data_IF_477062831483
#
_entry.id   IF_477062831483
#
_cell.length_a   1.000
_cell.length_b   1.000
_cell.length_c   1.000
_cell.angle_alpha   90.00
_cell.angle_beta   90.00
_cell.angle_gamma   90.00
#
_symmetry.space_group_name_H-M   'P 1'
#
loop_
_entity.id
_entity.type
_entity.pdbx_description
1 polymer ?
#
# COMPACT_ATOMS: atom_id res chain seq x y z
N UNK A 1 -20.29 2.52 8.02
CA UNK A 1 -19.78 1.98 7.01
C UNK A 1 -19.94 0.68 7.65
N UNK A 2 -19.70 -0.44 7.11
CA UNK A 2 -19.39 -1.98 7.59
C UNK A 2 -18.23 -2.69 7.02
N UNK A 3 -18.08 -3.55 7.31
CA UNK A 3 -16.40 -4.34 6.91
C UNK A 3 -16.40 -4.24 5.42
N UNK A 4 -15.34 -4.02 5.24
CA UNK A 4 -14.68 -4.10 3.57
C UNK A 4 -13.85 -5.35 3.20
N UNK A 5 -13.85 -5.75 2.15
CA UNK A 5 -12.67 -6.54 1.43
C UNK A 5 -10.99 -6.63 1.64
N UNK A 6 -10.63 -6.82 2.28
CA UNK A 6 -8.81 -7.02 1.98
C UNK A 6 -8.85 -7.27 1.01
N UNK A 7 -8.96 -8.83 -0.06
CA UNK A 7 -8.65 -9.23 -0.81
C UNK A 7 -9.46 -8.97 -2.20
N UNK A 8 -9.06 -8.60 -3.56
CA UNK A 8 -10.05 -8.54 -4.59
C UNK A 8 -9.97 -9.58 -5.82
N UNK A 9 -10.49 -9.78 -6.47
CA UNK A 9 -10.14 -10.22 -7.87
C UNK A 9 -10.00 -9.48 -8.58
N UNK A 10 -8.72 -9.25 -9.49
CA UNK A 10 -8.87 -8.81 -10.76
C UNK A 10 -9.15 -10.05 -11.86
N UNK A 11 -10.34 -9.34 -12.16
CA UNK A 11 -10.96 -10.47 -13.95
C UNK A 11 -10.25 -10.55 -14.83
N UNK A 12 -8.96 -9.65 -14.82
CA UNK A 12 -8.62 -9.18 -16.51
C UNK A 12 -7.30 -10.69 -16.08
N UNK A 13 -7.07 -10.79 -14.96
CA UNK A 13 -5.88 -11.51 -14.88
C UNK A 13 -6.25 -13.22 -13.99
N UNK A 14 -7.81 -13.13 -13.75
CA UNK A 14 -8.33 -14.09 -13.00
C UNK A 14 -7.89 -14.71 -11.62
N UNK A 15 -7.02 -13.73 -11.19
CA UNK A 15 -6.33 -13.71 -9.61
C UNK A 15 -7.01 -12.90 -8.57
N UNK A 16 -6.59 -13.40 -7.54
CA UNK A 16 -7.25 -12.61 -6.17
C UNK A 16 -5.61 -11.56 -5.68
N UNK A 17 -5.88 -10.36 -5.83
CA UNK A 17 -5.02 -9.41 -5.55
C UNK A 17 -5.36 -8.63 -3.74
N UNK A 18 -3.80 -8.45 -3.25
CA UNK A 18 -4.03 -7.78 -1.91
C UNK A 18 -4.13 -6.14 -2.21
N UNK A 19 -5.63 -6.04 -2.48
CA UNK A 19 -6.30 -4.56 -2.64
C UNK A 19 -6.88 -4.41 -1.04
N UNK A 20 -5.93 -3.60 -0.33
CA UNK A 20 -6.41 -3.02 0.99
C UNK A 20 -5.20 -2.05 1.33
N UNK A 21 -4.95 -1.78 2.47
CA UNK A 21 -4.28 -0.10 3.26
C UNK A 21 -3.83 -0.92 4.30
N UNK A 22 -4.46 -2.09 4.24
CA UNK A 22 -4.04 -2.62 6.10
C UNK A 22 -2.22 -2.45 6.59
N UNK A 23 -1.00 -2.79 5.79
CA UNK A 23 -0.07 -2.01 6.00
C UNK A 23 0.39 -0.50 6.57
N UNK A 24 -0.05 0.34 5.29
CA UNK A 24 0.20 1.86 5.17
C UNK A 24 -1.14 2.52 6.05
N UNK A 25 -1.96 1.96 6.85
CA UNK A 25 -2.50 2.55 8.22
C UNK A 25 -1.54 1.92 9.67
N UNK A 26 -1.81 0.97 9.01
CA UNK A 26 -0.84 0.32 10.42
C UNK A 26 0.56 0.68 11.16
N UNK A 27 1.22 1.46 9.90
CA UNK A 27 2.53 1.67 10.34
C UNK A 27 2.81 2.79 9.82
N UNK A 28 1.27 3.45 9.42
CA UNK A 28 2.07 5.01 8.80
C UNK A 28 0.89 6.27 8.85
N UNK A 29 -0.37 5.65 9.71
CA UNK A 29 -1.61 6.99 10.34
C UNK A 29 -1.06 6.60 11.69
N UNK A 30 -0.26 7.75 11.69
CA UNK A 30 0.43 7.89 13.31
C UNK A 30 0.06 9.72 13.06
N UNK A 31 -0.56 10.42 13.86
CA UNK A 31 -0.76 11.58 14.07
C UNK A 31 -1.05 11.87 15.48
N UNK A 32 -1.39 13.49 15.82
CA UNK A 32 -1.87 13.76 17.20
C UNK A 32 -3.39 13.06 17.61
N UNK A 33 -3.85 13.06 16.54
CA UNK A 33 -5.69 12.33 16.74
C UNK A 33 -5.56 10.57 16.26
N UNK A 34 -4.54 10.33 15.55
CA UNK A 34 -4.41 8.58 15.20
C UNK A 34 -3.10 7.98 15.63
N UNK A 35 -3.77 6.60 16.32
CA UNK A 35 -2.69 5.91 16.82
C UNK A 35 -2.72 4.53 15.72
N UNK A 36 -1.96 4.37 14.88
CA UNK A 36 -2.00 3.70 14.33
C UNK A 36 -1.88 2.15 14.52
N UNK A 37 -1.71 1.75 16.02
CA UNK A 37 -2.27 -0.05 16.31
C UNK A 37 -3.77 -0.01 16.43
N UNK A 38 -4.48 1.45 15.96
CA UNK A 38 -6.25 1.05 16.21
C UNK A 38 -6.45 1.65 14.66
N UNK A 39 -5.46 1.98 13.86
CA UNK A 39 -6.05 2.95 12.51
C UNK A 39 -6.75 1.77 11.69
N UNK A 40 -6.12 0.25 12.16
CA UNK A 40 -7.19 -0.96 10.94
C UNK A 40 -7.24 -1.81 12.07
N UNK A 41 -8.60 -2.76 12.12
CA UNK A 41 -8.92 -3.71 12.55
C UNK A 41 -9.61 -4.94 11.52
N UNK A 42 -9.57 -6.12 11.88
CA UNK A 42 -10.63 -7.26 11.57
C UNK A 42 -11.82 -6.15 11.33
N UNK A 43 -12.38 -6.65 10.07
CA UNK A 43 -14.33 -5.89 9.96
C UNK A 43 -15.13 -6.34 11.05
N UNK A 44 -14.62 -7.29 12.32
CA UNK A 44 -15.34 -7.70 13.21
C UNK A 44 -14.98 -6.63 14.61
N UNK A 45 -13.74 -5.71 14.64
CA UNK A 45 -13.33 -4.79 15.79
C UNK A 45 -12.33 -5.40 15.74
N UNK A 46 -12.45 -6.61 16.00
CA UNK A 46 -10.70 -7.22 16.85
C UNK A 46 -9.79 -6.89 15.99
N UNK A 47 -8.76 -6.41 16.87
CA UNK A 47 -7.25 -6.02 16.84
C UNK A 47 -6.36 -6.85 15.35
N UNK A 48 -5.43 -6.62 15.14
CA UNK A 48 -5.10 -7.20 13.83
C UNK A 48 -3.45 -7.70 14.60
N UNK A 49 -3.07 -9.11 14.64
CA UNK A 49 -1.76 -9.31 15.48
C UNK A 49 -0.57 -8.79 14.39
N UNK A 50 0.27 -7.96 15.49
CA UNK A 50 1.13 -7.24 14.89
C UNK A 50 2.14 -7.77 14.34
N UNK A 51 2.76 -9.04 14.81
CA UNK A 51 3.50 -10.05 13.97
C UNK A 51 3.50 -10.26 12.36
N UNK A 52 1.93 -10.53 12.41
CA UNK A 52 1.51 -10.51 10.95
C UNK A 52 1.52 -9.36 10.26
N UNK A 53 1.06 -8.50 10.45
CA UNK A 53 1.40 -7.02 9.80
C UNK A 53 2.68 -6.91 9.62
N UNK A 54 3.93 -7.19 10.30
CA UNK A 54 5.62 -6.69 10.30
C UNK A 54 5.85 -7.66 9.32
N UNK A 55 5.20 -8.94 9.03
CA UNK A 55 5.84 -9.90 8.10
C UNK A 55 5.17 -9.88 6.78
N UNK A 56 3.95 -9.14 6.72
CA UNK A 56 3.05 -8.46 5.74
C UNK A 56 4.02 -7.53 4.95
N UNK A 57 4.86 -6.61 6.00
CA UNK A 57 5.76 -5.48 5.44
C UNK A 57 7.24 -6.02 4.83
N UNK A 58 7.30 -6.93 5.57
CA UNK A 58 8.53 -7.33 4.99
C UNK A 58 8.39 -8.45 3.93
N UNK A 59 7.24 -8.82 3.59
CA UNK A 59 7.17 -9.70 2.12
C UNK A 59 6.92 -8.75 0.58
N UNK A 60 6.37 -7.19 1.44
CA UNK A 60 6.33 -5.93 0.28
C UNK A 60 7.48 -5.51 0.32
N UNK A 61 8.18 -5.47 1.06
CA UNK A 61 10.07 -5.10 1.10
C UNK A 61 10.83 -5.69 0.38
N UNK A 62 10.73 -7.12 0.50
CA UNK A 62 11.19 -8.11 -0.72
C UNK A 62 10.54 -8.50 -2.36
N UNK A 63 9.33 -8.53 -1.72
CA UNK A 63 8.97 -8.12 -3.37
C UNK A 63 8.48 -6.79 -4.25
N UNK A 64 9.48 -5.59 -4.00
CA UNK A 64 9.60 -4.49 -4.67
C UNK A 64 10.69 -4.42 -5.34
N UNK A 65 10.19 -3.68 -6.63
CA UNK A 65 11.01 -3.03 -7.29
C UNK A 65 11.59 -2.08 -7.36
N UNK A 66 13.00 -1.03 -6.94
CA UNK A 66 13.02 0.32 -6.76
C UNK A 66 13.59 1.07 -8.05
N UNK A 67 12.84 1.62 -9.11
CA UNK A 67 13.57 1.84 -9.76
C UNK A 67 14.31 2.98 -9.75
N UNK A 68 15.48 3.47 -9.91
CA UNK A 68 15.94 4.57 -9.81
C UNK A 68 15.71 5.68 -11.24
N UNK A 69 14.54 6.87 -10.36
CA UNK A 69 14.43 7.69 -11.43
C UNK A 69 15.51 8.74 -12.57
N UNK A 70 15.00 8.78 -13.38
CA UNK A 70 15.36 9.34 -14.59
C UNK A 70 14.49 10.61 -15.19
N UNK A 71 15.09 11.64 -15.25
CA UNK A 71 14.77 13.22 -16.13
C UNK A 71 14.27 12.30 -17.47
N UNK A 72 12.89 12.34 -17.48
CA UNK A 72 12.24 11.71 -18.70
C UNK A 72 11.13 10.52 -18.61
N UNK A 73 11.72 9.49 -17.81
CA UNK A 73 10.48 8.45 -17.45
C UNK A 73 9.61 8.80 -17.51
N UNK A 74 8.75 7.64 -17.71
CA UNK A 74 7.67 7.36 -17.46
C UNK A 74 7.04 6.23 -17.40
N UNK A 75 6.30 5.92 -16.14
CA UNK A 75 6.29 4.88 -15.45
C UNK A 75 4.58 4.59 -15.53
N UNK A 76 3.99 3.32 -16.47
CA UNK A 76 2.77 3.11 -16.54
C UNK A 76 2.66 2.03 -15.33
N UNK A 77 1.55 2.01 -14.51
CA UNK A 77 1.31 1.28 -14.03
C UNK A 77 -0.08 0.99 -13.84
N UNK A 78 -0.94 -0.96 -14.14
CA UNK A 78 -2.12 -0.89 -13.09
C UNK A 78 -2.14 -1.33 -12.26
N UNK A 79 -3.08 -0.03 -11.63
CA UNK A 79 -3.77 -0.04 -10.31
C UNK A 79 -3.99 -1.17 -9.68
N UNK A 80 -4.89 -2.16 -10.35
CA UNK A 80 -5.22 -3.41 -10.27
C UNK A 80 -4.52 -4.23 -9.53
N UNK A 81 -3.22 -4.25 -10.42
CA UNK A 81 -1.71 -5.01 -10.30
C UNK A 81 -1.04 -5.05 -8.81
N UNK A 82 -0.66 -3.20 -8.85
CA UNK A 82 0.73 -3.18 -8.50
C UNK A 82 0.17 -1.80 -6.78
N UNK A 83 0.97 -2.63 -6.10
CA UNK A 83 0.88 -1.55 -4.87
C UNK A 83 2.33 -0.42 -4.79
N UNK A 84 2.59 1.07 -4.77
CA UNK A 84 3.54 1.81 -5.01
C UNK A 84 3.68 2.52 -3.66
N UNK A 85 5.04 2.61 -3.20
CA UNK A 85 5.39 3.55 -2.45
C UNK A 85 5.90 4.68 -2.87
N UNK A 86 6.83 5.46 -1.70
CA UNK A 86 8.26 6.28 -1.91
C UNK A 86 9.04 6.02 -0.78
N UNK A 87 10.88 6.01 -1.50
CA UNK A 87 11.70 6.18 -0.28
C UNK A 87 12.07 7.49 -0.03
N UNK A 88 12.59 7.86 1.10
CA UNK A 88 13.12 8.80 1.68
C UNK A 88 13.93 9.56 0.55
N UNK A 89 14.15 10.72 0.23
CA UNK A 89 14.72 11.52 -0.88
C UNK A 89 15.04 13.05 -0.32
N UNK A 90 17.03 13.77 -0.86
CA UNK A 90 17.04 14.56 -0.31
C UNK A 90 16.22 16.08 -1.67
N UNK A 91 15.71 16.87 -1.68
CA UNK A 91 15.63 17.61 -2.56
C UNK A 91 16.93 18.47 -3.42
N UNK A 92 16.43 18.43 -4.21
CA UNK A 92 15.17 18.63 -5.51
C UNK A 92 14.77 17.15 -6.01
N UNK A 93 13.44 16.93 -6.18
CA UNK A 93 12.58 15.71 -6.30
C UNK A 93 11.03 16.04 -7.10
N UNK A 94 10.92 15.93 -8.36
CA UNK A 94 9.97 16.07 -9.04
C UNK A 94 9.50 15.37 -10.08
N UNK A 95 7.97 14.84 -9.47
CA UNK A 95 7.73 13.55 -10.54
C UNK A 95 5.85 14.08 -10.58
N UNK A 96 5.43 13.67 -11.21
CA UNK A 96 4.03 14.35 -12.16
C UNK A 96 3.62 12.84 -12.49
N UNK A 97 2.04 13.20 -12.06
CA UNK A 97 1.28 11.56 -12.22
C UNK A 97 -0.46 11.83 -13.06
N UNK A 98 -0.77 11.07 -13.57
CA UNK A 98 -2.22 11.00 -14.11
C UNK A 98 -2.96 10.15 -13.75
N UNK A 99 -4.38 9.88 -13.38
CA UNK A 99 -4.91 8.92 -13.44
C UNK A 99 -5.87 8.66 -14.74
N UNK A 100 -5.76 7.45 -14.81
CA UNK A 100 -7.46 6.89 -15.79
C UNK A 100 -8.40 6.59 -15.19
N UNK A 101 -9.22 6.02 -15.58
CA UNK A 101 -10.72 5.78 -15.22
C UNK A 101 -10.70 4.11 -15.17
#
# INVERSE_FOLDING_TARGET
MGPIPATKVDKSRQRKIWFNSMVAAYTGWEDARNDPAKAVTFGDGKPLPTDIICDCLKILDKENVAIPWQKGDVLLLDNWAVLHSRRPFDPPHHVLASLFK
#
